data_IF_853731901055
#
_entry.id   IF_853731901055
#
_cell.length_a   1.000
_cell.length_b   1.000
_cell.length_c   1.000
_cell.angle_alpha   90.00
_cell.angle_beta   90.00
_cell.angle_gamma   90.00
#
_symmetry.space_group_name_H-M   'P 1'
#
loop_
_entity.id
_entity.type
_entity.pdbx_description
1 polymer ?
#
# COMPACT_ATOMS: atom_id res chain seq x y z
N UNK A 1 -6.38 8.32 6.08
CA UNK A 1 -5.08 8.18 5.13
C UNK A 1 -4.76 7.74 4.10
N UNK A 2 -5.83 7.00 3.64
CA UNK A 2 -6.17 7.08 2.36
C UNK A 2 -6.62 8.24 1.58
N UNK A 3 -7.57 8.94 1.77
CA UNK A 3 -7.80 9.85 0.56
C UNK A 3 -6.87 10.82 0.51
N UNK A 4 -6.18 11.27 1.18
CA UNK A 4 -4.66 12.14 1.28
C UNK A 4 -3.92 11.33 0.17
N UNK A 5 -3.55 10.30 0.58
CA UNK A 5 -2.51 9.33 -0.35
C UNK A 5 -2.89 9.43 -1.55
N UNK A 6 -4.29 8.95 -2.17
CA UNK A 6 -5.25 8.58 -3.26
C UNK A 6 -5.08 10.40 -3.96
N UNK A 7 -5.50 11.73 -3.30
CA UNK A 7 -5.09 13.00 -3.94
C UNK A 7 -3.67 13.62 -4.32
N UNK A 8 -2.53 13.05 -3.46
CA UNK A 8 -1.31 12.74 -3.83
C UNK A 8 -0.92 12.11 -5.21
N UNK A 9 -1.29 11.00 -5.31
CA UNK A 9 -0.82 9.80 -6.44
C UNK A 9 -1.44 10.82 -7.51
N UNK A 10 -2.61 11.47 -7.92
CA UNK A 10 -3.44 11.99 -8.95
C UNK A 10 -2.68 13.10 -9.41
N UNK A 11 -2.43 13.64 -8.33
CA UNK A 11 -1.18 14.87 -8.15
C UNK A 11 -0.03 14.57 -9.12
N UNK A 12 0.38 13.75 -8.78
CA UNK A 12 1.44 13.01 -9.65
C UNK A 12 1.13 12.04 -10.87
N UNK A 13 0.22 12.30 -11.34
CA UNK A 13 -0.42 11.98 -12.49
C UNK A 13 -1.02 10.40 -12.37
N UNK A 14 -0.92 9.68 -11.67
CA UNK A 14 -1.56 8.54 -11.19
C UNK A 14 -3.21 8.21 -11.33
N UNK A 15 -3.71 7.20 -11.59
CA UNK A 15 -5.20 7.25 -11.61
C UNK A 15 -5.30 6.48 -10.47
N UNK A 16 -5.49 7.27 -9.69
CA UNK A 16 -5.94 6.29 -8.03
C UNK A 16 -7.12 5.00 -7.46
N UNK A 17 -7.72 5.48 -8.80
CA UNK A 17 -8.84 4.48 -8.51
C UNK A 17 -8.25 2.89 -9.92
N UNK A 18 -7.08 2.81 -10.21
CA UNK A 18 -6.38 2.05 -11.11
C UNK A 18 -5.14 0.99 -10.26
N UNK A 19 -5.64 0.39 -9.90
CA UNK A 19 -4.96 -0.65 -9.13
C UNK A 19 -3.78 -1.27 -9.48
N UNK A 20 -3.77 -1.00 -11.25
CA UNK A 20 -2.48 -1.76 -11.48
C UNK A 20 -0.87 -0.26 -11.83
N UNK A 21 -1.64 0.94 -11.58
CA UNK A 21 -1.04 2.38 -10.98
C UNK A 21 -0.78 2.79 -10.11
N UNK A 22 -1.21 2.05 -9.01
CA UNK A 22 -1.08 2.83 -7.48
C UNK A 22 -0.87 1.37 -6.90
N UNK A 23 -0.09 1.35 -5.15
CA UNK A 23 -0.38 0.39 -4.23
C UNK A 23 -0.02 1.51 -3.33
N UNK A 24 -1.38 1.22 -1.94
CA UNK A 24 -1.27 1.60 -0.45
C UNK A 24 -1.71 0.24 0.15
N UNK A 25 -0.58 0.52 1.40
CA UNK A 25 -0.64 -0.46 2.18
C UNK A 25 0.39 -0.01 3.72
N UNK A 26 0.25 -1.26 4.24
CA UNK A 26 1.17 -1.10 5.52
C UNK A 26 2.46 -2.17 5.18
N UNK A 27 3.42 -2.29 6.24
CA UNK A 27 4.17 -3.15 6.27
C UNK A 27 3.52 -4.24 7.53
N UNK A 28 3.99 -5.32 7.89
CA UNK A 28 3.43 -6.31 8.85
C UNK A 28 4.79 -7.20 9.61
N UNK A 29 4.43 -6.57 10.88
CA UNK A 29 5.87 -7.28 11.42
C UNK A 29 6.16 -8.63 11.18
N UNK A 30 7.38 -9.04 11.05
CA UNK A 30 8.90 -8.59 11.67
C UNK A 30 9.48 -7.39 10.64
N UNK A 31 8.69 -7.05 9.78
CA UNK A 31 9.75 -6.49 8.16
C UNK A 31 9.22 -4.95 7.84
N UNK A 32 9.32 -4.34 9.49
CA UNK A 32 8.62 -2.81 9.36
C UNK A 32 10.10 -1.99 8.62
N UNK A 33 10.36 -0.81 8.28
CA UNK A 33 10.71 0.31 8.19
C UNK A 33 11.42 1.43 9.32
N UNK A 34 10.13 1.50 10.29
CA UNK A 34 10.06 2.05 11.07
C UNK A 34 9.11 1.48 12.22
N UNK A 35 9.15 1.83 13.27
CA UNK A 35 8.32 1.44 14.85
C UNK A 35 7.11 2.51 14.76
N UNK A 36 6.34 2.65 13.52
CA UNK A 36 5.01 3.13 14.04
C UNK A 36 4.22 3.05 13.04
N UNK A 37 2.68 2.95 12.75
CA UNK A 37 2.12 2.64 12.03
C UNK A 37 2.13 4.27 10.95
N UNK A 38 2.74 3.53 9.88
CA UNK A 38 2.71 4.10 8.26
C UNK A 38 2.71 3.57 7.25
N UNK A 39 1.61 4.14 6.77
CA UNK A 39 1.03 4.14 5.28
C UNK A 39 1.77 4.49 4.28
N UNK A 40 1.98 3.32 3.53
CA UNK A 40 3.18 3.33 2.15
C UNK A 40 1.81 3.86 0.84
N UNK A 41 1.95 5.09 0.22
CA UNK A 41 1.56 5.97 -0.74
C UNK A 41 2.76 5.56 -2.00
N UNK A 42 2.44 4.40 -3.10
CA UNK A 42 3.18 4.46 -4.29
C UNK A 42 2.62 3.93 -5.38
N UNK A 43 3.15 4.99 -6.23
CA UNK A 43 2.76 4.84 -7.81
C UNK A 43 3.55 3.85 -8.29
N UNK A 44 3.05 3.13 -9.46
CA UNK A 44 3.56 1.82 -10.41
C UNK A 44 3.96 2.19 -11.72
N UNK A 45 4.68 1.39 -12.20
CA UNK A 45 5.12 0.25 -11.85
C UNK A 45 6.35 0.70 -10.81
N UNK A 46 6.96 -0.86 -10.14
CA UNK A 46 8.07 -0.64 -9.33
C UNK A 46 9.38 -0.45 -10.19
N UNK A 47 9.89 0.46 -10.44
CA UNK A 47 11.56 0.77 -10.90
C UNK A 47 12.52 -1.00 -11.07
N UNK A 48 12.45 -1.91 -9.99
CA UNK A 48 13.00 -2.76 -9.47
C UNK A 48 12.26 -3.97 -8.66
N UNK A 49 13.20 -5.04 -9.13
CA UNK A 49 12.45 -5.91 -8.47
C UNK A 49 12.59 -6.20 -6.94
N UNK A 50 13.43 -5.46 -6.28
CA UNK A 50 13.23 -5.47 -4.62
C UNK A 50 12.11 -4.71 -3.85
N UNK A 51 12.07 -3.62 -5.04
CA UNK A 51 11.06 -3.08 -4.39
C UNK A 51 9.38 -4.25 -4.99
N UNK A 52 9.59 -4.06 -5.99
CA UNK A 52 8.23 -5.06 -6.59
C UNK A 52 8.00 -6.02 -4.99
N UNK A 53 9.39 -7.15 -4.72
CA UNK A 53 8.82 -8.27 -3.87
C UNK A 53 8.38 -7.35 -2.28
N UNK A 54 9.05 -6.10 -1.84
CA UNK A 54 9.12 -5.63 -0.63
C UNK A 54 7.83 -4.92 -0.29
N UNK A 55 6.87 -4.58 -1.67
CA UNK A 55 5.57 -4.11 -1.39
C UNK A 55 4.30 -4.82 -2.03
N UNK A 56 5.19 -6.48 -2.05
CA UNK A 56 4.21 -7.55 -2.83
C UNK A 56 2.74 -7.75 -2.41
N UNK A 57 1.81 -7.74 -2.88
CA UNK A 57 0.14 -7.91 -2.28
C UNK A 57 0.56 -9.53 -1.95
N UNK A 58 0.22 -9.86 -0.88
CA UNK A 58 -0.35 -11.74 -0.79
C UNK A 58 1.07 -12.11 -0.49
N UNK A 59 2.30 -11.37 0.19
CA UNK A 59 3.31 -11.64 0.85
C UNK A 59 3.01 -11.06 2.59
N UNK A 60 3.13 -12.30 3.61
CA UNK A 60 2.81 -12.02 4.80
C UNK A 60 3.23 -10.29 5.47
N UNK A 61 4.06 -10.20 5.13
CA UNK A 61 4.97 -8.87 5.59
C UNK A 61 4.23 -7.17 4.85
N UNK A 62 3.30 -7.48 3.68
CA UNK A 62 2.43 -6.41 3.39
C UNK A 62 1.40 -6.23 2.98
N UNK A 63 0.35 -5.54 3.93
CA UNK A 63 -0.91 -5.54 3.89
C UNK A 63 -1.34 -4.63 3.22
N UNK A 64 -2.25 -4.86 2.10
CA UNK A 64 -3.05 -4.35 1.21
C UNK A 64 -4.37 -3.39 1.91
N UNK A 65 -4.40 -2.07 1.44
CA UNK A 65 -5.59 -0.89 2.41
C UNK A 65 -6.63 -1.73 1.85
N UNK A 66 -7.33 -2.17 1.19
CA UNK A 66 -8.66 -2.62 0.70
C UNK A 66 -8.83 -4.05 1.86
N UNK A 67 -7.70 -5.05 1.58
CA UNK A 67 -7.79 -5.97 2.51
C UNK A 67 -7.88 -5.63 3.95
N UNK A 68 -6.98 -4.24 4.62
CA UNK A 68 -7.46 -4.27 5.90
C UNK A 68 -8.70 -3.96 5.96
N UNK A 69 -9.30 -2.63 5.41
CA UNK A 69 -10.46 -2.72 5.34
C UNK A 69 -11.95 -3.51 5.49
N UNK A 70 -11.64 -4.87 4.85
CA UNK A 70 -11.83 -5.53 4.89
C UNK A 70 -11.85 -6.92 5.95
N UNK A 71 -11.06 -6.41 6.57
CA UNK A 71 -10.16 -7.52 7.75
C UNK A 71 -11.58 -6.56 8.71
N UNK A 72 -11.16 -5.17 8.97
CA UNK A 72 -11.38 -4.50 9.62
C UNK A 72 -13.42 -4.41 10.13
N UNK A 73 -14.03 -4.55 9.16
CA UNK A 73 -15.13 -4.74 8.72
C UNK A 73 -15.78 -6.24 9.33
N UNK A 74 -14.90 -7.18 9.42
CA UNK A 74 -15.97 -9.02 9.87
C UNK A 74 -15.35 -8.59 11.20
N UNK A 75 -14.36 -8.29 11.62
CA UNK A 75 -14.56 -8.71 13.59
C UNK A 75 -15.34 -7.19 14.07
N UNK A 76 -16.27 -6.40 13.30
CA UNK A 76 -17.35 -5.35 13.95
C UNK A 76 -18.72 -6.13 13.58
#
# INVERSE_FOLDING_TARGET
MTELGKRLLKEEGFNPEDETQIRLGFHVPPFNSVNHLHMHVIGLPFKNKFRYLKYKVGLPWFMDINALFMSLKSEL
#
